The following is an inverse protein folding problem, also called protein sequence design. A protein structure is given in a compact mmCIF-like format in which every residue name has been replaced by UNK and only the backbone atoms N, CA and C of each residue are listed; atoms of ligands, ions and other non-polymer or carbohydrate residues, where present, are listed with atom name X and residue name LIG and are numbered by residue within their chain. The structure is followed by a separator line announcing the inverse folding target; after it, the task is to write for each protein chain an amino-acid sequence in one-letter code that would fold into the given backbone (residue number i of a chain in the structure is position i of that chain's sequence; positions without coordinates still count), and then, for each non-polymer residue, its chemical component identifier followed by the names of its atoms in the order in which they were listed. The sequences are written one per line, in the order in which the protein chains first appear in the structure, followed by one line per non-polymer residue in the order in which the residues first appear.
data_IF_645404204648
#
_entry.id   IF_645404204648
#
_cell.length_a   1.000
_cell.length_b   1.000
_cell.length_c   1.000
_cell.angle_alpha   90.00
_cell.angle_beta   90.00
_cell.angle_gamma   90.00
#
_symmetry.space_group_name_H-M   'P 1'
#
loop_
_entity.id
_entity.type
_entity.pdbx_description
1 polymer ?
#
# COMPACT_ATOMS: atom_id res chain seq x y z
N UNK A 1 -2.13 27.46 11.46
CA UNK A 1 -2.91 26.40 11.80
C UNK A 1 -1.82 25.19 11.21
N UNK A 2 -2.40 23.78 12.02
CA UNK A 2 -1.76 23.25 12.19
C UNK A 2 -1.38 22.53 10.55
N UNK A 3 -0.32 22.21 9.89
CA UNK A 3 -0.86 21.26 8.64
C UNK A 3 -1.15 20.20 8.39
N UNK A 4 -2.39 19.81 7.80
CA UNK A 4 -2.67 18.44 7.49
C UNK A 4 -2.63 17.59 6.05
N UNK A 5 -2.17 16.59 6.49
CA UNK A 5 -1.55 15.62 5.59
C UNK A 5 -2.93 14.75 5.44
N UNK A 6 -2.77 14.31 3.87
CA UNK A 6 -4.14 13.31 3.58
C UNK A 6 -3.51 11.83 3.64
N UNK A 7 -4.74 11.73 4.12
CA UNK A 7 -4.30 9.98 4.75
C UNK A 7 -5.73 8.82 4.02
N UNK A 8 -5.22 7.63 3.90
CA UNK A 8 -6.45 6.71 3.71
C UNK A 8 -6.71 5.54 4.55
N UNK A 9 -7.67 5.29 4.74
CA UNK A 9 -8.24 4.05 5.54
C UNK A 9 -8.12 2.75 4.35
N UNK A 10 -7.60 1.76 4.62
CA UNK A 10 -7.04 0.70 3.54
C UNK A 10 -7.56 -0.84 3.77
N UNK A 11 -8.58 -1.20 3.08
CA UNK A 11 -8.95 -2.79 3.60
C UNK A 11 -7.52 -3.44 3.04
N UNK A 12 -7.12 -4.52 3.64
CA UNK A 12 -6.15 -6.00 3.01
C UNK A 12 -7.03 -6.88 2.83
N UNK A 13 -5.86 -7.60 2.06
CA UNK A 13 -6.30 -9.08 1.51
C UNK A 13 -6.36 -10.34 2.80
N UNK A 14 -6.05 -9.69 3.56
CA UNK A 14 -5.63 -10.45 4.85
C UNK A 14 -6.86 -9.96 6.00
N UNK A 15 -8.35 -9.24 5.70
CA UNK A 15 -9.09 -8.24 5.75
C UNK A 15 -8.80 -7.28 7.20
N UNK A 16 -7.54 -7.35 7.05
CA UNK A 16 -7.02 -5.95 8.31
C UNK A 16 -7.57 -4.58 7.59
N UNK A 17 -8.26 -3.42 8.80
CA UNK A 17 -7.98 -2.40 7.71
C UNK A 17 -7.16 -1.29 8.87
N UNK A 18 -5.97 -1.11 7.74
CA UNK A 18 -5.08 0.42 8.13
C UNK A 18 -4.97 1.34 7.87
N UNK A 19 -4.83 2.58 8.36
CA UNK A 19 -4.35 3.60 8.21
C UNK A 19 -3.43 3.74 7.41
N UNK A 20 -2.69 4.41 6.47
CA UNK A 20 -1.89 4.88 6.00
C UNK A 20 -1.97 6.06 5.52
N UNK A 21 -0.86 7.00 5.78
CA UNK A 21 -0.30 8.40 5.04
C UNK A 21 -0.58 8.22 3.45
N UNK A 22 -1.10 9.28 3.04
CA UNK A 22 -0.35 9.24 0.89
C UNK A 22 0.77 9.61 1.23
N UNK A 23 1.67 9.28 -0.13
CA UNK A 23 2.52 9.24 -0.98
C UNK A 23 2.65 11.03 -1.19
N UNK A 24 4.18 11.52 -1.02
CA UNK A 24 3.89 13.07 -1.25
C UNK A 24 3.63 13.54 -2.89
N UNK A 25 3.45 12.40 -3.83
CA UNK A 25 2.90 12.54 -4.99
C UNK A 25 1.03 13.21 -4.42
N UNK A 26 0.57 11.86 -4.50
CA UNK A 26 -0.99 11.83 -3.78
C UNK A 26 -1.32 13.24 -2.92
N UNK A 27 -0.31 13.46 -2.05
CA UNK A 27 -0.46 14.81 -0.92
C UNK A 27 -0.75 16.07 -1.96
N UNK A 28 0.32 15.60 -3.12
CA UNK A 28 0.56 17.27 -3.54
C UNK A 28 -0.68 17.15 -4.52
N UNK A 29 -0.83 15.93 -5.47
CA UNK A 29 -2.28 16.17 -6.27
C UNK A 29 -3.65 16.27 -5.43
N UNK A 30 -3.67 16.07 -4.80
CA UNK A 30 -5.22 16.61 -3.92
C UNK A 30 -5.07 17.70 -3.48
N UNK A 31 -4.00 18.37 -3.41
CA UNK A 31 -4.19 19.73 -2.44
C UNK A 31 -4.25 21.04 -3.64
N UNK A 32 -3.83 20.03 -5.22
CA UNK A 32 -3.89 20.95 -6.23
C UNK A 32 -5.78 20.59 -6.75
N UNK A 33 -6.16 19.48 -6.28
CA UNK A 33 -7.39 19.41 -7.26
C UNK A 33 -8.52 18.39 -5.89
N UNK A 34 -8.88 18.94 -4.76
CA UNK A 34 -9.27 17.97 -3.49
C UNK A 34 -10.45 16.81 -4.26
N UNK A 35 -11.10 17.20 -5.24
CA UNK A 35 -12.18 16.70 -6.05
C UNK A 35 -11.51 15.01 -6.64
N UNK A 36 -10.01 15.22 -6.64
CA UNK A 36 -9.31 13.75 -6.96
C UNK A 36 -9.42 12.86 -6.11
N UNK A 37 -9.84 13.28 -4.48
CA UNK A 37 -10.03 12.03 -4.05
C UNK A 37 -10.92 11.35 -4.26
N UNK A 38 -12.07 11.50 -5.18
CA UNK A 38 -12.88 10.36 -5.65
C UNK A 38 -12.70 9.32 -6.64
N UNK A 39 -11.20 9.53 -7.25
CA UNK A 39 -10.68 8.79 -8.00
C UNK A 39 -10.20 7.68 -6.95
N UNK A 40 -9.60 8.22 -6.00
CA UNK A 40 -9.13 6.82 -4.87
C UNK A 40 -9.73 6.14 -3.79
N UNK A 41 -11.22 6.98 -3.83
CA UNK A 41 -12.07 6.20 -2.76
C UNK A 41 -12.67 4.55 -4.09
N UNK A 42 -12.25 3.73 -3.00
CA UNK A 42 -12.80 2.87 -3.47
C UNK A 42 -11.76 1.90 -4.98
N UNK A 43 -10.66 2.33 -5.14
CA UNK A 43 -9.38 2.37 -5.58
C UNK A 43 -9.12 1.39 -5.09
N UNK A 44 -8.05 0.76 -6.46
CA UNK A 44 -6.64 -0.19 -5.37
C UNK A 44 -5.59 0.41 -5.66
N UNK A 45 -4.51 0.48 -4.26
CA UNK A 45 -3.37 1.05 -4.10
C UNK A 45 -1.98 0.50 -3.64
N UNK A 46 -1.21 0.35 -3.96
CA UNK A 46 -0.25 -0.25 -3.38
C UNK A 46 0.38 0.19 -2.29
N UNK A 47 0.46 -0.64 -1.45
CA UNK A 47 0.88 -0.11 -0.10
C UNK A 47 2.04 -1.38 0.48
N UNK A 48 2.67 -0.77 1.63
CA UNK A 48 3.67 -1.56 2.34
C UNK A 48 3.09 -2.29 3.11
N UNK A 49 3.02 -3.23 3.39
CA UNK A 49 2.87 -4.21 3.98
C UNK A 49 3.29 -5.00 5.69
N UNK A 50 4.80 -3.36 5.41
CA UNK A 50 5.66 -3.66 6.98
C UNK A 50 5.93 -2.42 6.79
N UNK A 51 6.37 -1.45 8.13
CA UNK A 51 6.94 -0.55 8.23
C UNK A 51 8.43 -0.15 7.04
N UNK A 52 8.83 0.73 6.71
CA UNK A 52 10.40 1.15 5.78
C UNK A 52 11.30 1.09 7.19
N UNK A 53 12.05 0.57 6.40
CA UNK A 53 13.43 0.52 7.28
C UNK A 53 14.81 1.55 6.51
N UNK A 54 14.72 2.88 6.75
CA UNK A 54 15.45 3.66 6.75
C UNK A 54 16.96 3.28 7.34
N UNK A 55 17.56 2.38 6.45
CA UNK A 55 18.63 2.15 7.59
C UNK A 55 19.31 2.86 7.54
N UNK A 56 20.06 4.04 6.54
CA UNK A 56 20.72 5.41 6.97
C UNK A 56 20.39 6.94 6.00
N UNK A 57 20.60 7.74 6.34
CA UNK A 57 20.28 9.16 6.28
C UNK A 57 19.93 9.09 5.00
N UNK A 58 18.94 10.48 4.49
CA UNK A 58 18.60 10.24 3.15
C UNK A 58 20.01 10.44 2.37
N UNK A 59 19.29 9.39 1.49
CA UNK A 59 20.74 9.73 0.22
C UNK A 59 21.53 8.17 -0.08
N UNK A 60 21.74 7.36 1.10
CA UNK A 60 22.81 5.85 0.49
C UNK A 60 21.73 5.18 -0.06
N UNK A 61 22.18 4.47 -1.10
CA UNK A 61 21.37 3.76 -1.72
C UNK A 61 20.96 2.08 -1.28
N UNK A 62 20.88 1.87 -0.28
CA UNK A 62 20.15 0.50 0.67
C UNK A 62 18.81 0.97 1.08
N UNK A 63 18.18 1.49 0.90
CA UNK A 63 16.78 1.60 1.88
C UNK A 63 15.97 0.13 1.93
N UNK A 64 16.31 -0.76 2.63
CA UNK A 64 15.34 -1.99 2.98
C UNK A 64 14.06 -1.52 2.93
N UNK A 65 13.69 -2.08 1.60
CA UNK A 65 12.40 -1.81 1.14
C UNK A 65 11.04 -3.09 1.78
N UNK A 66 10.28 -2.55 2.24
CA UNK A 66 9.07 -3.50 2.97
C UNK A 66 8.49 -4.41 1.94
N UNK A 67 7.89 -5.45 2.34
CA UNK A 67 6.80 -6.31 1.13
C UNK A 67 6.02 -5.44 0.64
N UNK A 68 5.52 -5.27 -0.44
CA UNK A 68 4.32 -4.45 -0.75
C UNK A 68 3.30 -5.44 -1.39
N UNK A 69 1.94 -5.08 -1.24
CA UNK A 69 0.72 -5.83 -1.77
C UNK A 69 0.17 -4.61 -2.24
N UNK A 70 -1.64 -4.60 -2.14
CA UNK A 70 -2.57 -3.94 -2.88
C UNK A 70 -3.57 -3.68 -1.94
N UNK A 71 -3.97 -3.03 -1.65
CA UNK A 71 -5.18 -2.94 -0.87
C UNK A 71 -6.28 -1.90 -1.25
N UNK A 72 -7.61 -2.42 -0.70
CA UNK A 72 -8.57 -1.60 -1.41
C UNK A 72 -8.97 -0.10 -0.41
N UNK A 73 -8.95 0.77 -0.99
CA UNK A 73 -9.16 2.65 0.01
C UNK A 73 -10.46 2.31 -0.07
N UNK A 74 -11.04 2.65 1.37
CA UNK A 74 -12.80 2.13 2.04
C UNK A 74 -12.58 4.00 2.34
N UNK A 75 -11.58 4.96 2.57
CA UNK A 75 -11.53 5.95 3.42
C UNK A 75 -10.70 7.35 2.91
N UNK A 76 -11.04 8.20 2.52
CA UNK A 76 -9.89 9.30 2.22
C UNK A 76 -10.35 10.20 3.11
N UNK A 77 -9.71 11.23 4.01
CA UNK A 77 -9.56 12.23 5.05
C UNK A 77 -8.26 13.11 5.15
N UNK A 78 -8.37 14.17 6.13
CA UNK A 78 -7.04 14.58 6.21
C UNK A 78 -6.52 14.32 7.72
N UNK A 79 -5.85 14.57 8.21
CA UNK A 79 -5.18 14.45 9.67
C UNK A 79 -4.63 15.65 10.11
N UNK A 80 -4.34 15.83 11.08
CA UNK A 80 -3.34 16.72 11.58
C UNK A 80 -1.53 16.08 11.07
N UNK A 81 -0.76 17.16 10.87
CA UNK A 81 1.01 16.39 10.38
C UNK A 81 1.31 15.71 11.50
N UNK A 82 1.07 16.10 13.03
CA UNK A 82 1.85 15.36 13.94
C UNK A 82 1.48 14.18 14.31
N UNK A 83 0.34 13.62 13.93
CA UNK A 83 -0.92 12.29 13.80
C UNK A 83 -0.28 11.52 12.72
N UNK A 84 -0.17 12.23 11.72
CA UNK A 84 -0.28 11.69 9.88
C UNK A 84 1.17 11.47 9.98
N UNK A 85 2.24 11.80 10.45
CA UNK A 85 3.49 11.95 10.07
C UNK A 85 4.23 10.18 10.88
N UNK A 86 3.09 9.70 11.41
CA UNK A 86 4.15 8.66 12.46
C UNK A 86 3.38 7.03 11.49
N UNK A 87 2.27 7.53 10.70
CA UNK A 87 1.43 6.62 9.84
C UNK A 87 2.67 6.42 8.44
N UNK A 88 2.68 5.12 8.25
CA UNK A 88 2.90 4.61 7.15
C UNK A 88 2.82 4.90 5.71
N UNK A 89 3.83 5.76 5.31
CA UNK A 89 3.03 6.07 3.44
C UNK A 89 2.70 5.50 2.81
N UNK A 90 1.19 5.17 1.90
CA UNK A 90 1.82 4.85 0.37
C UNK A 90 2.63 5.15 -0.62
N UNK A 91 2.15 3.65 -1.69
CA UNK A 91 3.13 3.98 -2.66
C UNK A 91 2.02 5.20 -3.55
N UNK A 92 3.11 5.41 -4.87
CA UNK A 92 1.79 6.70 -5.48
C UNK A 92 1.28 5.93 -6.52
N UNK A 93 1.17 4.05 -6.72
CA UNK A 93 0.96 3.80 -7.55
C UNK A 93 -0.64 3.65 -7.02
N UNK A 94 -1.67 3.77 -7.87
CA UNK A 94 -2.90 3.52 -7.70
C UNK A 94 -3.53 3.26 -8.69
N UNK A 95 -4.83 2.33 -8.98
CA UNK A 95 -5.88 2.46 -10.03
C UNK A 95 -7.29 2.35 -9.89
N UNK A 96 -8.00 3.89 -10.13
CA UNK A 96 -9.41 3.94 -10.05
C UNK A 96 -10.55 2.43 -9.68
N UNK A 97 -11.65 2.57 -9.50
CA UNK A 97 -12.78 1.48 -9.29
C UNK A 97 -13.28 1.96 -10.61
N UNK A 98 -13.64 3.01 -11.74
CA UNK A 98 -13.83 2.99 -12.72
C UNK A 98 -13.52 1.61 -13.55
N UNK A 99 -11.96 1.74 -13.01
CA UNK A 99 -11.20 0.60 -14.40
C UNK A 99 -11.11 -0.63 -13.80
N UNK A 100 -10.55 -0.79 -12.59
CA UNK A 100 -9.89 -2.03 -12.08
C UNK A 100 -10.95 -3.24 -11.93
N UNK A 101 -11.90 -2.94 -11.62
CA UNK A 101 -13.02 -4.37 -11.58
C UNK A 101 -13.33 -4.98 -13.08
N UNK A 102 -13.40 -3.63 -14.45
CA UNK A 102 -13.82 -4.33 -15.55
C UNK A 102 -12.86 -4.27 -16.50
N UNK A 103 -11.54 -4.63 -16.04
CA UNK A 103 -10.18 -4.59 -16.34
C UNK A 103 -9.58 -5.76 -16.63
N UNK A 104 -8.99 -6.17 -17.27
CA UNK A 104 -7.88 -7.65 -17.35
C UNK A 104 -7.20 -7.48 -16.20
N UNK A 105 -7.26 -8.64 -15.58
CA UNK A 105 -6.04 -8.39 -14.10
C UNK A 105 -4.54 -8.26 -15.12
N UNK A 106 -4.18 -8.64 -15.99
CA UNK A 106 -2.57 -7.97 -16.85
C UNK A 106 -3.02 -6.76 -17.03
N UNK A 107 -3.49 -5.88 -17.20
CA UNK A 107 -3.60 -4.53 -17.36
C UNK A 107 -3.58 -4.03 -16.03
N UNK A 108 -4.25 -4.54 -15.15
CA UNK A 108 -4.27 -3.65 -13.68
C UNK A 108 -2.93 -4.06 -13.07
N UNK A 109 -2.57 -5.00 -13.57
CA UNK A 109 -1.09 -5.25 -13.09
C UNK A 109 0.14 -5.00 -13.78
N UNK A 110 0.02 -4.74 -14.57
CA UNK A 110 1.04 -3.72 -15.42
C UNK A 110 0.88 -2.23 -14.94
N UNK A 111 0.06 -1.69 -14.66
CA UNK A 111 -0.41 -0.52 -14.14
C UNK A 111 0.62 -0.35 -12.53
N UNK A 112 -0.05 -1.21 -12.08
CA UNK A 112 0.72 -1.38 -10.89
C UNK A 112 1.91 -1.88 -10.08
N UNK A 113 2.65 -2.24 -11.30
CA UNK A 113 3.88 -3.15 -11.06
C UNK A 113 5.08 -2.74 -11.73
N UNK A 114 5.33 -1.46 -12.39
CA UNK A 114 6.14 -1.17 -13.12
C UNK A 114 7.66 -0.97 -12.29
N UNK A 115 7.89 -1.06 -11.45
CA UNK A 115 9.31 -1.53 -10.50
C UNK A 115 9.25 -2.06 -9.49
N UNK A 116 8.73 -3.21 -8.67
CA UNK A 116 8.89 -4.44 -8.31
C UNK A 116 9.81 -5.68 -8.69
N UNK A 117 10.29 -5.65 -7.61
CA UNK A 117 10.76 -7.18 -7.57
C UNK A 117 9.83 -8.25 -7.80
N UNK A 118 10.37 -9.32 -7.85
CA UNK A 118 9.57 -10.28 -8.45
C UNK A 118 8.15 -11.18 -7.51
N UNK A 119 9.05 -11.32 -6.43
CA UNK A 119 7.99 -11.38 -5.33
C UNK A 119 6.76 -10.16 -4.88
N UNK A 120 7.40 -9.18 -4.84
CA UNK A 120 6.39 -8.16 -4.54
C UNK A 120 5.16 -8.36 -6.04
N UNK A 121 5.83 -8.65 -7.18
CA UNK A 121 5.24 -8.39 -8.47
C UNK A 121 3.85 -9.52 -8.43
N UNK A 122 4.47 -11.20 -7.25
CA UNK A 122 3.91 -12.35 -7.84
C UNK A 122 2.55 -11.55 -6.30
N UNK A 123 2.82 -10.98 -5.26
CA UNK A 123 1.73 -10.95 -4.43
C UNK A 123 1.07 -9.87 -4.79
N UNK A 124 1.48 -8.50 -5.42
CA UNK A 124 0.00 -7.37 -5.92
C UNK A 124 -0.57 -8.23 -7.09
N UNK A 125 0.14 -9.02 -7.74
CA UNK A 125 -0.69 -10.07 -8.80
C UNK A 125 -2.01 -10.74 -8.07
N UNK A 126 -1.60 -11.39 -6.94
CA UNK A 126 -2.63 -12.12 -6.03
C UNK A 126 -3.45 -11.54 -5.44
N UNK A 127 -3.13 -10.05 -4.80
CA UNK A 127 -4.03 -8.72 -4.24
C UNK A 127 -5.15 -8.80 -5.13
N UNK A 128 -4.62 -8.34 -6.52
CA UNK A 128 -5.41 -8.12 -7.44
C UNK A 128 -6.97 -9.05 -8.02
N UNK A 129 -5.97 -10.11 -7.73
CA UNK A 129 -7.10 -11.38 -8.27
C UNK A 129 -8.48 -11.22 -7.51
N UNK A 130 -7.83 -11.13 -5.89
CA UNK A 130 -8.67 -11.29 -4.98
C UNK A 130 -9.88 -10.04 -5.09
N UNK A 131 -9.17 -8.64 -4.84
CA UNK A 131 -10.17 -7.71 -4.80
C UNK A 131 -11.08 -8.39 -6.21
N UNK A 132 -10.89 -8.28 -7.46
CA UNK A 132 -11.67 -8.78 -8.58
C UNK A 132 -12.84 -9.64 -8.12
N UNK A 133 -12.49 -10.91 -7.60
CA UNK A 133 -13.15 -11.91 -7.19
C UNK A 133 -14.24 -10.99 -5.85
N UNK A 134 -13.80 -10.51 -4.77
CA UNK A 134 -14.63 -9.71 -4.37
C UNK A 134 -16.17 -8.77 -4.74
N UNK A 135 -15.32 -7.81 -6.08
CA UNK A 135 -16.49 -7.05 -6.90
C UNK A 135 -17.47 -7.80 -7.76
N UNK A 136 -16.97 -9.24 -8.23
CA UNK A 136 -17.53 -9.99 -9.37
C UNK A 136 -18.50 -11.21 -8.07
N UNK A 137 -18.90 -10.85 -6.73
CA UNK A 137 -19.43 -11.90 -6.11
C UNK A 137 -19.07 -13.40 -6.15
N UNK A 138 -17.93 -13.51 -6.53
CA UNK A 138 -17.68 -14.99 -7.16
C UNK A 138 -16.85 -15.44 -5.33
N UNK A 139 -16.90 -16.60 -5.00
CA UNK A 139 -16.41 -17.33 -3.70
C UNK A 139 -15.23 -16.90 -3.62
N UNK A 140 -14.44 -15.75 -2.76
CA UNK A 140 -13.22 -15.69 -2.74
C UNK A 140 -12.75 -16.07 -1.89
N UNK A 141 -11.72 -16.79 -1.76
CA UNK A 141 -10.81 -16.97 -1.22
C UNK A 141 -9.27 -16.22 -1.30
N UNK A 142 -9.33 -16.12 -0.15
CA UNK A 142 -7.70 -15.15 -0.69
C UNK A 142 -6.51 -16.62 -0.58
N UNK A 143 -5.77 -16.50 -1.53
CA UNK A 143 -4.64 -17.08 -1.63
C UNK A 143 -4.35 -17.58 -0.75
N UNK A 144 -4.03 -18.67 0.25
CA UNK A 144 -3.09 -18.81 0.97
C UNK A 144 -1.99 -19.28 1.24
N UNK A 145 -0.95 -19.82 -0.28
CA UNK A 145 0.06 -19.58 -0.16
C UNK A 145 0.89 -18.37 -0.31
N UNK A 146 0.16 -17.12 -0.96
CA UNK A 146 0.86 -16.01 -1.07
C UNK A 146 0.24 -14.97 0.35
N UNK A 147 -0.77 -15.62 1.06
CA UNK A 147 -0.71 -14.87 2.81
C UNK A 147 0.01 -15.66 3.12
N UNK A 148 0.71 -16.67 3.25
CA UNK A 148 2.01 -17.41 4.57
C UNK A 148 3.17 -16.80 3.75
N UNK A 149 3.28 -16.67 2.58
CA UNK A 149 4.19 -16.21 1.90
C UNK A 149 4.32 -14.72 2.25
N UNK A 150 3.67 -13.66 2.67
CA UNK A 150 3.74 -12.65 2.64
C UNK A 150 3.84 -12.48 4.29
N UNK A 151 3.30 -12.93 5.26
CA UNK A 151 3.25 -12.99 6.49
C UNK A 151 4.81 -13.01 7.19
N UNK A 152 5.32 -14.31 6.07
CA UNK A 152 6.75 -14.50 6.49
C UNK A 152 7.69 -13.45 6.19
N UNK A 153 7.42 -12.85 5.14
CA UNK A 153 8.44 -11.80 4.56
C UNK A 153 8.07 -10.40 5.24
N UNK A 154 6.59 -10.24 5.87
CA UNK A 154 6.53 -9.22 7.01
C UNK A 154 7.21 -9.32 8.62
N UNK A 155 7.54 -10.99 9.20
CA UNK A 155 8.16 -11.25 9.67
C UNK A 155 9.59 -11.03 9.71
N UNK A 156 9.81 -11.27 8.65
CA UNK A 156 11.35 -11.54 8.96
C UNK A 156 12.22 -9.75 8.58
N UNK A 157 11.57 -9.21 7.90
CA UNK A 157 11.23 -7.47 7.95
C UNK A 157 11.04 -6.79 9.12
N UNK A 158 10.02 -7.12 9.97
CA UNK A 158 10.16 -7.05 11.25
C UNK A 158 10.84 -7.42 12.47
N UNK A 159 11.40 -8.34 12.11
CA UNK A 159 13.11 -8.81 12.95
C UNK A 159 13.73 -7.94 12.33
N UNK A 160 14.47 -7.85 11.25
CA UNK A 160 15.83 -6.99 11.00
C UNK A 160 14.93 -5.84 11.34
N UNK A 161 14.01 -4.80 11.44
CA UNK A 161 13.81 -3.58 12.26
C UNK A 161 13.79 -3.95 14.17
N UNK A 162 13.98 -4.85 14.24
CA UNK A 162 14.06 -5.35 15.75
C UNK A 162 15.48 -5.26 16.32
N UNK A 163 16.25 -5.69 14.87
CA UNK A 163 17.80 -6.10 15.22
C UNK A 163 18.66 -4.65 15.08
N UNK A 164 17.95 -4.13 14.06
CA UNK A 164 18.33 -2.49 13.17
C UNK A 164 18.46 -1.65 14.92
N UNK A 165 17.62 -1.57 15.76
CA UNK A 165 17.13 -0.77 16.33
C UNK A 165 18.17 -1.20 17.84
N UNK A 166 18.09 -2.68 18.14
CA UNK A 166 18.92 -3.22 19.13
C UNK A 166 20.49 -2.40 18.80
N UNK A 167 20.88 -2.41 17.66
CA UNK A 167 22.33 -2.31 17.09
C UNK A 167 22.58 -0.79 16.89
N UNK A 168 21.65 0.28 17.41
CA UNK A 168 22.00 1.82 17.58
C UNK A 168 20.63 2.44 18.83
N UNK A 169 20.45 1.79 19.29
CA UNK A 169 20.36 2.21 20.88
C UNK A 169 21.08 2.37 21.41
#
# INVERSE_FOLDING_TARGET
MPEKLWCATIERTDGQIIAYRLSGDLQHALNLDVAGQRHLLHGLIVIPLAPYIFAKPKGTKDDILPPYGVGYVTKIYQQDEDEAIVLTPTRSQFIDHGYWPNDTRENVRTYLQHDYSWLNKQQIDADIGYWQQIETHKPCRANKFWHVVSEYRIQRHLRRIKAYHRAHS
#
